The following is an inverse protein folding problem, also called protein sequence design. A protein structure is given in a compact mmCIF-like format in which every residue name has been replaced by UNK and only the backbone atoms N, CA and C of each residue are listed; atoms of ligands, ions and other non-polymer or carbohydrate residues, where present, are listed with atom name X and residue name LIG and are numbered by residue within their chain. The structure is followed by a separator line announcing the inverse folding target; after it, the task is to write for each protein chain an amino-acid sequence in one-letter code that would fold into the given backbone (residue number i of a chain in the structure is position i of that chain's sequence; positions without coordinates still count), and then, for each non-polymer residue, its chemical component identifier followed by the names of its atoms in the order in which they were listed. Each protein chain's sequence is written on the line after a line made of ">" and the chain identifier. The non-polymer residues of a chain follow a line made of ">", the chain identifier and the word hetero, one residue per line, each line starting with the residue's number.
data_IF_037928093873
#
_entry.id   IF_037928093873
#
_cell.length_a   1.000
_cell.length_b   1.000
_cell.length_c   1.000
_cell.angle_alpha   90.00
_cell.angle_beta   90.00
_cell.angle_gamma   90.00
#
_symmetry.space_group_name_H-M   'P 1'
#
loop_
_entity.id
_entity.type
_entity.pdbx_description
1 polymer ?
#
# COMPACT_ATOMS: atom_id res chain seq x y z
N UNK A 1 -30.92 41.71 14.16
CA UNK A 1 -30.42 40.53 14.61
C UNK A 1 -29.88 39.32 13.28
N UNK A 2 -28.98 39.70 12.61
CA UNK A 2 -28.63 38.66 11.62
C UNK A 2 -26.94 39.03 10.97
N UNK A 3 -26.42 39.78 11.12
CA UNK A 3 -24.84 40.11 10.96
C UNK A 3 -23.61 39.43 11.45
N UNK A 4 -24.30 38.61 13.39
CA UNK A 4 -23.49 38.08 14.10
C UNK A 4 -23.39 36.37 13.59
N UNK A 5 -24.17 35.91 13.10
CA UNK A 5 -24.27 33.94 12.96
C UNK A 5 -23.52 34.27 11.26
N UNK A 6 -23.59 35.07 10.85
CA UNK A 6 -22.96 34.49 9.19
C UNK A 6 -21.46 34.90 9.55
N UNK A 7 -20.87 35.82 10.14
CA UNK A 7 -19.70 36.12 11.03
C UNK A 7 -19.04 34.77 11.34
N UNK A 8 -19.81 34.09 12.35
CA UNK A 8 -19.49 32.83 13.25
C UNK A 8 -19.27 31.47 12.33
N UNK A 9 -20.30 31.78 11.20
CA UNK A 9 -20.54 30.40 10.29
C UNK A 9 -19.07 30.52 9.27
N UNK A 10 -19.18 31.93 8.83
CA UNK A 10 -17.88 31.85 8.18
C UNK A 10 -16.38 31.41 8.69
N UNK A 11 -16.20 32.30 10.11
CA UNK A 11 -15.11 31.25 10.48
C UNK A 11 -14.81 30.14 10.80
N UNK A 12 -16.14 29.51 11.54
CA UNK A 12 -16.06 27.88 11.59
C UNK A 12 -15.75 27.32 9.95
N UNK A 13 -16.39 27.58 8.86
CA UNK A 13 -15.90 27.14 7.88
C UNK A 13 -14.52 27.28 7.53
N UNK A 14 -13.68 28.78 7.63
CA UNK A 14 -12.53 28.68 7.72
C UNK A 14 -11.55 27.65 8.45
N UNK A 15 -11.71 27.52 9.63
CA UNK A 15 -11.46 26.74 10.34
C UNK A 15 -11.24 25.28 10.41
N UNK A 16 -12.48 24.98 9.79
CA UNK A 16 -12.77 23.17 9.59
C UNK A 16 -12.01 22.93 8.01
N UNK A 17 -11.63 24.01 7.41
CA UNK A 17 -11.28 23.64 5.74
C UNK A 17 -9.09 23.63 6.48
N UNK A 18 -9.20 24.86 7.07
CA UNK A 18 -7.36 24.39 7.58
C UNK A 18 -7.28 23.11 8.43
N UNK A 19 -7.91 22.47 9.17
CA UNK A 19 -8.32 21.72 9.87
C UNK A 19 -7.82 20.34 8.56
N UNK A 20 -8.60 20.26 7.78
CA UNK A 20 -8.87 19.45 6.60
C UNK A 20 -7.79 19.56 5.21
N UNK A 21 -7.12 20.46 5.15
CA UNK A 21 -5.68 21.15 4.61
C UNK A 21 -4.98 20.59 5.29
N UNK A 22 -4.33 21.01 6.66
CA UNK A 22 -3.72 20.03 7.59
C UNK A 22 -4.01 18.57 7.64
N UNK A 23 -4.78 18.02 7.99
CA UNK A 23 -4.83 16.42 7.27
C UNK A 23 -4.56 16.19 6.41
N UNK A 24 -5.11 16.22 5.04
CA UNK A 24 -5.04 16.00 3.88
C UNK A 24 -3.32 16.25 3.27
N UNK A 25 -2.43 16.91 4.27
CA UNK A 25 -1.15 17.13 3.77
C UNK A 25 -0.13 16.11 4.77
N UNK A 26 -0.30 15.70 5.56
CA UNK A 26 0.64 14.19 5.84
C UNK A 26 -0.09 12.92 5.42
N UNK A 27 -1.26 12.57 5.38
CA UNK A 27 -2.23 11.61 5.21
C UNK A 27 -1.44 10.73 3.85
N UNK A 28 -1.11 11.52 2.81
CA UNK A 28 -0.01 10.98 1.93
C UNK A 28 1.10 10.13 2.58
N UNK A 29 1.75 10.94 3.65
CA UNK A 29 2.94 10.50 4.15
C UNK A 29 2.88 9.19 5.41
N UNK A 30 2.01 9.38 5.71
CA UNK A 30 1.68 7.77 6.13
C UNK A 30 1.08 6.62 5.87
N UNK A 31 0.31 6.93 4.61
CA UNK A 31 -0.29 6.04 3.56
C UNK A 31 1.14 5.19 3.26
N UNK A 32 2.19 6.31 3.03
CA UNK A 32 3.18 5.62 2.34
C UNK A 32 4.26 4.89 3.13
N UNK A 33 4.62 5.47 4.00
CA UNK A 33 5.10 4.89 5.76
C UNK A 33 4.47 3.41 5.78
N UNK A 34 3.11 3.74 6.13
CA UNK A 34 2.33 1.97 6.37
C UNK A 34 2.32 1.26 5.50
N UNK A 35 2.38 1.39 4.40
CA UNK A 35 2.66 0.55 3.16
C UNK A 35 3.61 -0.33 2.73
N UNK A 36 5.05 1.11 3.00
CA UNK A 36 6.48 0.94 3.48
C UNK A 36 6.88 -0.58 3.97
N UNK A 37 6.32 -0.29 5.45
CA UNK A 37 6.60 -1.17 6.48
C UNK A 37 5.91 -2.48 6.36
N UNK A 38 4.77 -2.25 5.95
CA UNK A 38 3.88 -3.84 5.71
C UNK A 38 5.07 -4.18 4.47
N UNK A 39 4.66 -3.79 3.19
CA UNK A 39 5.82 -4.42 2.18
C UNK A 39 7.48 -5.48 3.16
N UNK A 40 7.95 -4.05 3.72
CA UNK A 40 9.30 -4.97 4.75
C UNK A 40 8.97 -5.83 6.03
N UNK A 41 8.08 -5.85 6.23
CA UNK A 41 7.27 -6.97 7.27
C UNK A 41 7.15 -8.20 6.31
N UNK A 42 6.43 -8.46 5.26
CA UNK A 42 6.29 -9.40 4.37
C UNK A 42 7.53 -9.93 3.83
N UNK A 43 8.34 -8.87 3.12
CA UNK A 43 9.47 -9.50 2.69
C UNK A 43 10.93 -10.01 3.67
N UNK A 44 10.65 -9.32 4.79
CA UNK A 44 11.61 -9.92 5.66
C UNK A 44 11.27 -11.52 6.03
N UNK A 45 9.85 -11.99 6.52
CA UNK A 45 9.34 -12.81 6.91
C UNK A 45 9.87 -14.08 5.76
N UNK A 46 9.23 -13.32 4.29
CA UNK A 46 9.63 -14.47 3.03
C UNK A 46 11.33 -15.07 3.33
N UNK A 47 12.00 -14.06 3.80
CA UNK A 47 13.56 -14.01 3.70
C UNK A 47 13.59 -15.02 4.87
N UNK A 48 13.12 -14.91 5.99
CA UNK A 48 13.71 -15.67 7.02
C UNK A 48 13.10 -17.08 7.11
N UNK A 49 12.05 -17.55 6.41
CA UNK A 49 11.03 -18.68 6.41
C UNK A 49 10.26 -18.87 4.97
N UNK A 50 10.98 -19.27 4.23
CA UNK A 50 10.27 -19.16 2.81
C UNK A 50 9.41 -20.07 2.76
N UNK A 51 10.22 -21.70 3.44
CA UNK A 51 9.03 -22.68 3.35
C UNK A 51 7.68 -22.45 3.94
N UNK A 52 7.63 -21.71 4.63
CA UNK A 52 5.85 -21.37 4.80
C UNK A 52 4.96 -20.58 4.05
N UNK A 53 5.30 -20.02 2.85
CA UNK A 53 5.64 -19.42 2.09
C UNK A 53 5.21 -20.30 0.26
N UNK A 54 6.17 -21.04 0.18
CA UNK A 54 5.85 -21.99 -0.91
C UNK A 54 4.82 -22.40 -1.02
N UNK A 55 3.77 -23.31 -0.63
CA UNK A 55 2.50 -23.40 -0.60
C UNK A 55 1.60 -22.52 -1.59
N UNK A 56 1.87 -21.09 -1.52
CA UNK A 56 0.94 -20.22 -2.40
C UNK A 56 1.55 -20.08 -3.64
N UNK A 57 2.69 -20.93 -3.76
CA UNK A 57 3.90 -20.42 -5.76
C UNK A 57 2.37 -21.74 -6.42
N UNK A 58 1.70 -20.58 -6.96
CA UNK A 58 1.26 -22.00 -8.00
C UNK A 58 1.60 -23.14 -9.29
N UNK A 59 1.64 -24.13 -9.65
CA UNK A 59 1.92 -24.65 -10.30
C UNK A 59 3.37 -25.35 -9.79
N UNK A 60 3.73 -25.36 -8.56
CA UNK A 60 5.26 -25.68 -8.27
C UNK A 60 5.08 -26.63 -6.93
N UNK A 61 5.60 -27.84 -6.26
CA UNK A 61 5.10 -28.27 -5.44
C UNK A 61 5.76 -27.59 -3.85
N UNK A 62 5.46 -27.43 -2.99
CA UNK A 62 5.60 -26.49 -1.86
C UNK A 62 7.30 -26.91 -1.75
N UNK A 63 7.77 -28.08 -1.98
CA UNK A 63 9.32 -28.81 -1.59
C UNK A 63 9.93 -28.48 -2.45
N UNK A 64 9.36 -27.89 -3.60
CA UNK A 64 10.91 -27.63 -5.03
C UNK A 64 11.81 -26.84 -4.74
N UNK A 65 12.52 -26.43 -4.90
CA UNK A 65 13.46 -25.71 -4.82
C UNK A 65 13.67 -24.74 -5.52
N UNK A 66 13.07 -24.66 -6.75
CA UNK A 66 13.10 -23.35 -7.59
C UNK A 66 11.72 -22.66 -6.82
N UNK A 67 10.44 -23.40 -6.23
CA UNK A 67 9.20 -22.90 -5.26
C UNK A 67 9.84 -21.94 -4.37
N UNK A 68 11.18 -22.47 -3.43
CA UNK A 68 11.66 -21.93 -2.22
C UNK A 68 12.64 -20.44 -2.80
N UNK A 69 13.22 -20.41 -4.54
CA UNK A 69 13.82 -19.56 -4.77
C UNK A 69 13.10 -18.17 -5.27
N UNK A 70 11.80 -18.79 -5.94
CA UNK A 70 10.98 -17.82 -5.81
C UNK A 70 10.43 -16.70 -4.94
N UNK A 71 9.77 -17.50 -3.77
CA UNK A 71 9.64 -16.57 -2.46
C UNK A 71 11.16 -16.28 -2.58
N UNK A 72 12.31 -16.31 -1.81
CA UNK A 72 12.80 -15.37 -1.68
C UNK A 72 13.42 -14.22 -2.86
N UNK A 73 13.19 -14.64 -4.18
CA UNK A 73 13.47 -13.06 -4.91
C UNK A 73 11.92 -12.69 -5.33
N UNK A 74 11.02 -12.79 -4.38
CA UNK A 74 9.58 -12.18 -3.97
C UNK A 74 9.75 -11.49 -2.76
N UNK A 75 10.62 -12.27 -2.02
CA UNK A 75 11.08 -11.44 -0.50
C UNK A 75 11.99 -9.90 -0.74
N UNK A 76 12.82 -10.06 -1.80
CA UNK A 76 14.06 -9.12 -2.11
C UNK A 76 13.14 -7.97 -2.70
N UNK A 77 12.07 -8.33 -3.71
CA UNK A 77 11.77 -7.42 -4.44
C UNK A 77 11.01 -6.75 -3.10
N UNK A 78 10.08 -7.05 -2.53
CA UNK A 78 9.03 -6.74 -1.26
C UNK A 78 10.16 -5.52 -0.79
N UNK A 79 11.08 -5.89 -0.25
CA UNK A 79 12.20 -4.89 0.52
C UNK A 79 12.40 -3.93 -0.27
N UNK A 80 12.79 -3.98 -1.60
CA UNK A 80 12.92 -2.70 -2.44
C UNK A 80 12.00 -1.94 -2.64
N UNK A 81 10.92 -2.28 -2.96
CA UNK A 81 10.32 -1.38 -3.34
C UNK A 81 9.45 -1.24 -1.80
N UNK A 82 9.02 -1.41 -0.60
CA UNK A 82 9.20 -1.21 1.02
C UNK A 82 10.19 -0.20 1.26
N UNK A 83 11.41 -0.49 0.65
CA UNK A 83 12.48 1.34 0.42
C UNK A 83 12.09 2.05 -0.28
N UNK A 84 12.08 1.73 -1.70
CA UNK A 84 11.49 2.92 -2.85
C UNK A 84 10.31 3.72 -2.27
N UNK A 85 8.65 3.41 -1.78
CA UNK A 85 8.00 3.42 -1.76
C UNK A 85 8.21 4.49 -0.17
N UNK A 86 8.82 3.87 0.77
CA UNK A 86 8.93 4.94 2.02
C UNK A 86 10.30 6.19 1.94
N UNK A 87 11.07 5.67 1.16
CA UNK A 87 12.05 7.07 0.85
C UNK A 87 11.46 8.13 -0.50
N UNK A 88 9.80 7.42 -1.38
CA UNK A 88 9.53 8.32 -1.71
C UNK A 88 10.43 8.51 -3.50
N UNK A 89 11.31 7.06 -3.55
CA UNK A 89 12.01 6.90 -5.14
C UNK A 89 11.40 6.32 -6.24
N UNK A 90 11.36 7.08 -7.25
CA UNK A 90 10.03 6.55 -8.34
C UNK A 90 8.82 6.33 -7.33
N UNK A 91 8.42 6.60 -6.68
CA UNK A 91 6.89 6.14 -5.99
C UNK A 91 5.82 6.30 -6.95
N UNK A 92 5.23 6.49 -7.87
CA UNK A 92 4.63 6.22 -9.07
C UNK A 92 4.82 4.86 -9.21
N UNK A 93 6.01 4.22 -9.91
CA UNK A 93 6.06 2.77 -10.23
C UNK A 93 6.06 2.18 -9.59
N UNK A 94 6.65 2.15 -8.13
CA UNK A 94 7.09 1.44 -7.08
C UNK A 94 5.65 1.05 -6.78
N UNK A 95 4.38 1.98 -6.60
CA UNK A 95 3.29 1.34 -6.20
C UNK A 95 2.63 1.36 -6.97
N UNK A 96 2.46 1.40 -8.33
CA UNK A 96 1.93 0.64 -9.42
C UNK A 96 2.47 -0.59 -9.35
N UNK A 97 3.83 -1.12 -9.18
CA UNK A 97 4.28 -2.70 -9.16
C UNK A 97 3.59 -3.27 -7.66
N UNK A 98 3.95 -2.53 -6.50
CA UNK A 98 3.03 -3.32 -5.18
C UNK A 98 1.43 -3.41 -5.54
N UNK A 99 0.94 -2.62 -6.18
CA UNK A 99 -0.01 -2.95 -6.59
C UNK A 99 -0.85 -3.96 -7.22
N UNK A 100 -0.33 -3.99 -8.11
CA UNK A 100 0.49 -5.35 -9.23
C UNK A 100 0.37 -6.49 -8.55
N UNK A 101 1.13 -6.86 -7.58
CA UNK A 101 2.19 -7.36 -6.29
C UNK A 101 0.82 -8.00 -5.80
N UNK A 102 0.26 -7.17 -4.99
CA UNK A 102 -0.86 -7.10 -4.01
C UNK A 102 -2.32 -8.19 -4.34
N UNK A 103 -2.59 -7.43 -5.83
CA UNK A 103 -3.43 -7.86 -6.73
C UNK A 103 -3.07 -9.24 -6.65
N UNK A 104 -1.94 -9.91 -7.23
CA UNK A 104 -1.56 -11.14 -7.82
C UNK A 104 -1.47 -12.27 -6.28
N UNK A 105 -1.22 -11.75 -4.98
CA UNK A 105 -1.67 -12.19 -3.88
C UNK A 105 -2.74 -12.79 -3.46
N UNK A 106 -3.59 -11.31 -3.55
CA UNK A 106 -5.12 -11.51 -3.19
C UNK A 106 -5.27 -12.54 -4.11
N UNK A 107 -5.21 -12.90 -5.18
CA UNK A 107 -5.89 -13.61 -5.99
C UNK A 107 -5.77 -14.84 -5.39
N UNK A 108 -4.21 -15.56 -5.22
CA UNK A 108 -3.78 -16.59 -5.16
C UNK A 108 -4.43 -16.82 -3.51
N UNK A 109 -4.27 -16.01 -2.64
CA UNK A 109 -5.07 -16.39 -1.14
C UNK A 109 -6.83 -16.81 -1.51
N UNK A 110 -7.27 -15.84 -2.23
CA UNK A 110 -8.83 -16.50 -3.12
C UNK A 110 -9.12 -18.08 -3.18
N UNK A 111 -7.95 -17.86 -4.44
CA UNK A 111 -8.50 -19.21 -4.93
C UNK A 111 -7.87 -20.38 -4.25
N UNK A 112 -6.70 -20.75 -3.22
CA UNK A 112 -6.21 -21.33 -2.62
C UNK A 112 -7.03 -21.63 -1.01
N UNK A 113 -7.21 -20.50 0.04
CA UNK A 113 -7.64 -20.54 1.21
C UNK A 113 -9.10 -19.88 1.61
N UNK A 114 -9.97 -19.11 0.28
CA UNK A 114 -10.71 -18.17 0.63
C UNK A 114 -10.85 -16.98 1.07
N UNK A 115 -12.14 -15.93 1.13
CA UNK A 115 -12.09 -15.05 1.74
C UNK A 115 -12.18 -15.24 3.19
N UNK A 116 -10.98 -14.93 3.48
CA UNK A 116 -10.94 -15.45 5.03
C UNK A 116 -9.72 -14.17 5.38
N UNK A 117 -9.84 -13.87 7.09
CA UNK A 117 -9.34 -12.33 7.18
C UNK A 117 -8.11 -11.98 6.97
N UNK A 118 -6.65 -13.04 6.02
CA UNK A 118 -5.76 -12.80 5.91
C UNK A 118 -5.90 -11.95 4.41
N UNK A 119 -6.70 -12.45 3.08
CA UNK A 119 -7.46 -12.12 1.86
C UNK A 119 -7.90 -11.03 2.32
N UNK A 120 -8.96 -10.35 3.31
CA UNK A 120 -9.26 -9.03 3.78
C UNK A 120 -8.47 -7.99 3.76
N UNK A 121 -7.42 -8.38 4.91
CA UNK A 121 -6.18 -7.82 5.02
C UNK A 121 -5.44 -7.22 3.97
N UNK A 122 -5.22 -8.07 2.59
CA UNK A 122 -4.57 -7.85 1.51
C UNK A 122 -4.86 -7.25 0.81
N UNK A 123 -6.63 -6.92 0.96
CA UNK A 123 -7.26 -6.06 -0.04
C UNK A 123 -7.01 -4.54 0.38
N UNK A 124 -7.23 -4.65 1.95
CA UNK A 124 -6.63 -2.83 2.36
C UNK A 124 -5.66 -2.68 2.22
N UNK A 125 -4.66 -3.60 2.16
CA UNK A 125 -3.28 -2.92 1.88
C UNK A 125 -3.14 -2.43 0.56
N UNK A 126 -3.67 -3.39 -0.80
CA UNK A 126 -3.79 -2.80 -2.36
C UNK A 126 -4.63 -2.19 -2.19
N UNK A 127 -6.10 -1.46 -1.58
CA UNK A 127 -6.49 -0.25 -1.49
C UNK A 127 -5.67 0.75 -1.25
N UNK A 128 -4.86 0.90 -0.29
CA UNK A 128 -3.58 1.71 0.33
C UNK A 128 -2.64 1.71 -0.94
N UNK A 129 -1.87 0.70 -1.81
CA UNK A 129 -1.19 0.85 -2.83
C UNK A 129 -2.05 2.04 -4.29
N UNK A 130 -3.17 2.00 -4.14
CA UNK A 130 -4.02 2.26 -5.55
C UNK A 130 -4.12 4.09 -4.92
N UNK A 131 -4.31 3.97 -3.88
CA UNK A 131 -4.53 5.73 -3.48
C UNK A 131 -3.02 5.88 -3.81
N UNK A 132 -2.02 5.75 -3.46
CA UNK A 132 -0.98 6.06 -3.48
C UNK A 132 -0.32 6.28 -4.78
N UNK A 133 -1.00 5.57 -6.35
CA UNK A 133 -0.80 5.65 -7.23
C UNK A 133 -1.74 7.11 -8.09
N UNK A 134 -2.86 6.65 -7.55
CA UNK A 134 -3.80 8.15 -7.57
C UNK A 134 -3.05 9.37 -7.85
N UNK A 135 -3.13 10.01 -6.66
CA UNK A 135 -2.16 10.99 -5.53
C UNK A 135 -1.18 11.65 -6.36
N UNK A 136 -0.14 10.68 -7.09
CA UNK A 136 1.07 11.51 -7.70
C UNK A 136 0.86 12.08 -9.32
N UNK A 137 -0.67 11.17 -9.88
CA UNK A 137 -1.18 12.00 -10.72
C UNK A 137 -1.27 12.78 -10.51
N UNK A 138 -2.68 13.78 -9.62
CA UNK A 138 -3.16 14.58 -9.55
C UNK A 138 -1.99 15.80 -9.21
N UNK A 139 -1.00 15.74 -8.60
CA UNK A 139 0.44 16.55 -8.23
C UNK A 139 0.84 16.93 -9.37
N UNK A 140 1.19 15.82 -10.06
CA UNK A 140 1.65 16.23 -11.70
C UNK A 140 0.90 16.98 -12.73
N UNK A 141 -0.22 17.04 -12.52
CA UNK A 141 -1.59 17.56 -13.87
C UNK A 141 -1.75 19.07 -13.15
N UNK A 142 -1.07 19.41 -12.00
CA UNK A 142 -1.40 20.67 -11.11
C UNK A 142 -0.31 21.53 -11.42
N UNK A 143 0.68 20.82 -11.71
CA UNK A 143 2.38 21.41 -11.62
C UNK A 143 2.84 21.59 -13.66
N UNK A 144 1.76 21.45 -14.61
CA UNK A 144 1.91 21.83 -16.00
C UNK A 144 1.10 22.76 -16.47
#
# INVERSE_FOLDING_TARGET
>A
MSRGTRAEDVAGRGRLAERTAAITGWAPTVARVLLGLTLAWFGYHELVTPQLWTGYVPGFSATSDLAIALVLAHGWLLLVLAVAITAAIALRLAAAVSALLLVQIVLELAVTGGFTDLTLRDVGVLGLALCLTGETRQRAVLSS
#
